data_IF_139450086029
#
_entry.id   IF_139450086029
#
_cell.length_a   1.000
_cell.length_b   1.000
_cell.length_c   1.000
_cell.angle_alpha   90.00
_cell.angle_beta   90.00
_cell.angle_gamma   90.00
#
_symmetry.space_group_name_H-M   'P 1'
#
loop_
_entity.id
_entity.type
_entity.pdbx_description
1 polymer ?
#
# COMPACT_ATOMS: atom_id res chain seq x y z
N UNK A 1 5.68 8.04 -13.47
CA UNK A 1 5.66 6.94 -13.67
C UNK A 1 7.08 6.03 -14.16
N UNK A 2 8.36 5.26 -12.80
CA UNK A 2 9.39 4.81 -13.83
C UNK A 2 9.45 3.54 -13.32
N UNK A 3 9.49 2.75 -14.22
CA UNK A 3 9.62 0.93 -14.21
C UNK A 3 11.21 0.54 -13.92
N UNK A 4 11.95 -0.04 -12.91
CA UNK A 4 13.31 -0.16 -12.74
C UNK A 4 13.00 -1.90 -12.56
N UNK A 5 11.85 -2.59 -12.32
CA UNK A 5 12.03 -3.56 -12.57
C UNK A 5 12.88 -4.47 -13.75
N UNK A 6 13.07 -5.62 -13.99
CA UNK A 6 13.51 -6.17 -14.52
C UNK A 6 12.26 -7.31 -15.16
N UNK A 7 11.25 -7.04 -15.16
CA UNK A 7 9.82 -7.12 -15.51
C UNK A 7 8.83 -5.83 -16.16
N UNK A 8 7.84 -6.28 -16.91
CA UNK A 8 6.98 -5.15 -17.26
C UNK A 8 5.88 -5.01 -16.10
N UNK A 9 5.52 -3.47 -15.98
CA UNK A 9 4.41 -3.49 -15.07
C UNK A 9 3.01 -2.46 -15.82
N UNK A 10 2.31 -2.83 -15.57
CA UNK A 10 0.77 -2.04 -16.03
C UNK A 10 0.51 -1.02 -14.60
N UNK A 11 0.62 0.32 -14.30
CA UNK A 11 0.83 1.43 -13.22
C UNK A 11 -0.74 1.65 -13.94
N UNK A 12 -1.48 1.76 -12.55
CA UNK A 12 -3.15 1.78 -12.25
C UNK A 12 -2.85 2.77 -11.08
N UNK A 13 -4.20 3.90 -11.49
CA UNK A 13 -4.77 4.55 -9.89
C UNK A 13 -5.95 3.97 -9.57
N UNK A 14 -6.38 4.25 -8.39
CA UNK A 14 -7.73 4.02 -7.58
C UNK A 14 -8.10 5.04 -7.02
N UNK A 15 -8.80 5.68 -7.39
CA UNK A 15 -9.56 7.16 -6.94
C UNK A 15 -10.53 6.75 -6.04
N UNK A 16 -10.48 6.98 -4.75
CA UNK A 16 -11.08 6.67 -3.44
C UNK A 16 -12.36 7.63 -3.47
N UNK A 17 -13.26 6.80 -2.78
CA UNK A 17 -14.63 7.23 -2.51
C UNK A 17 -14.84 9.20 -1.93
N UNK A 18 -15.70 9.91 -2.34
CA UNK A 18 -15.10 11.10 -2.08
C UNK A 18 -15.91 10.87 -0.47
N UNK A 19 -15.36 12.08 0.42
CA UNK A 19 -16.11 12.23 2.15
C UNK A 19 -17.68 12.57 1.69
N UNK A 20 -18.72 12.05 2.32
CA UNK A 20 -20.16 12.89 2.30
C UNK A 20 -20.46 12.40 1.19
N UNK A 21 -19.98 11.72 0.64
CA UNK A 21 -20.39 11.49 -1.01
C UNK A 21 -22.10 11.08 -1.50
N UNK A 22 -22.72 11.71 -2.08
CA UNK A 22 -23.95 11.82 -2.32
C UNK A 22 -24.68 10.69 -3.19
N UNK A 23 -25.76 10.02 -2.93
CA UNK A 23 -26.21 8.54 -3.08
C UNK A 23 -26.55 8.87 -5.01
N UNK A 24 -26.02 8.13 -5.71
CA UNK A 24 -25.62 8.04 -7.10
C UNK A 24 -26.40 6.76 -8.41
N UNK A 25 -26.74 7.21 -9.18
CA UNK A 25 -27.28 6.19 -10.19
C UNK A 25 -26.54 6.41 -11.83
N UNK A 26 -25.86 7.93 -11.56
CA UNK A 26 -25.16 8.15 -12.76
C UNK A 26 -24.27 8.88 -12.60
N UNK A 27 -23.39 9.53 -13.79
CA UNK A 27 -22.42 10.24 -13.23
C UNK A 27 -22.41 12.15 -13.08
N UNK A 28 -23.89 12.02 -13.66
CA UNK A 28 -24.42 13.61 -13.33
C UNK A 28 -25.16 14.35 -11.92
N UNK A 29 -25.33 13.09 -11.24
CA UNK A 29 -25.29 13.25 -9.28
C UNK A 29 -24.07 13.47 -9.14
N UNK A 30 -22.54 12.85 -9.46
CA UNK A 30 -21.59 13.05 -8.87
C UNK A 30 -20.91 14.71 -9.10
N UNK A 31 -20.02 14.87 -8.13
CA UNK A 31 -19.42 16.31 -8.70
C UNK A 31 -18.84 16.24 -9.39
N UNK A 32 -18.16 17.47 -9.70
CA UNK A 32 -16.84 17.38 -11.31
C UNK A 32 -15.40 16.68 -9.94
N UNK A 33 -15.19 16.02 -11.69
CA UNK A 33 -13.99 15.36 -11.44
C UNK A 33 -14.45 13.68 -10.59
N UNK A 34 -15.46 13.72 -10.19
CA UNK A 34 -16.00 12.07 -9.87
C UNK A 34 -16.68 11.54 -10.54
N UNK A 35 -16.78 10.16 -11.08
CA UNK A 35 -17.95 9.16 -11.04
C UNK A 35 -18.82 7.83 -10.15
N UNK A 36 -19.64 7.76 -10.53
CA UNK A 36 -20.71 6.91 -10.08
C UNK A 36 -20.54 5.51 -10.10
N UNK A 37 -20.13 5.14 -8.93
CA UNK A 37 -20.28 3.49 -9.06
C UNK A 37 -22.15 3.52 -8.58
N UNK A 38 -23.14 2.71 -9.07
CA UNK A 38 -24.56 2.87 -8.80
C UNK A 38 -24.63 1.74 -7.41
N UNK A 39 -23.55 0.70 -7.86
CA UNK A 39 -24.04 -0.86 -7.32
C UNK A 39 -23.06 -0.59 -6.05
N UNK A 40 -22.16 0.20 -5.52
CA UNK A 40 -21.72 1.24 -4.34
C UNK A 40 -23.22 1.12 -2.92
N UNK A 41 -22.45 1.11 -1.99
CA UNK A 41 -23.40 1.07 -0.37
C UNK A 41 -24.73 0.41 -0.61
N UNK A 42 -25.07 -0.78 -1.21
CA UNK A 42 -25.91 -1.67 -1.16
C UNK A 42 -27.21 -1.15 -1.87
N UNK A 43 -26.42 -0.44 -3.48
CA UNK A 43 -27.59 0.06 -4.47
C UNK A 43 -27.77 1.26 -4.61
N UNK A 44 -27.57 2.20 -3.74
CA UNK A 44 -27.65 3.54 -3.08
C UNK A 44 -26.28 4.51 -4.40
N UNK A 45 -25.43 3.58 -4.88
CA UNK A 45 -24.10 4.24 -5.29
C UNK A 45 -23.60 5.24 -4.34
N UNK A 46 -22.68 5.51 -5.07
CA UNK A 46 -21.06 6.20 -4.35
C UNK A 46 -20.59 6.77 -4.63
N UNK A 47 -19.89 7.99 -5.36
CA UNK A 47 -18.85 8.86 -5.88
C UNK A 47 -17.52 8.62 -5.96
N UNK A 48 -16.89 8.39 -6.76
CA UNK A 48 -15.03 8.12 -6.84
C UNK A 48 -14.71 9.22 -7.59
N UNK A 49 -13.51 9.43 -6.87
CA UNK A 49 -12.32 10.39 -8.17
C UNK A 49 -12.21 9.73 -9.28
N UNK A 50 -12.48 10.10 -10.46
CA UNK A 50 -12.39 10.10 -11.43
C UNK A 50 -10.87 10.12 -11.66
N UNK A 51 -10.12 8.71 -11.95
CA UNK A 51 -8.84 8.35 -12.68
C UNK A 51 -8.03 9.15 -14.12
N UNK A 52 -7.14 10.02 -13.85
CA UNK A 52 -6.43 10.60 -14.94
C UNK A 52 -6.13 9.60 -16.09
N UNK A 53 -5.95 9.58 -17.41
CA UNK A 53 -5.48 8.75 -18.29
C UNK A 53 -4.50 9.33 -18.75
N UNK A 54 -3.36 8.59 -18.85
CA UNK A 54 -2.57 8.91 -19.49
C UNK A 54 -2.01 9.20 -20.93
N UNK A 55 -1.17 10.01 -21.30
CA UNK A 55 -1.06 10.24 -22.73
C UNK A 55 -1.01 9.05 -23.46
N UNK A 56 -0.46 9.54 -24.91
CA UNK A 56 -0.15 8.31 -25.49
C UNK A 56 1.39 8.16 -25.74
N UNK A 57 2.06 7.38 -25.97
CA UNK A 57 3.49 6.81 -25.15
C UNK A 57 4.28 7.87 -26.32
N UNK A 58 5.15 8.67 -26.21
CA UNK A 58 5.66 9.46 -26.87
C UNK A 58 6.26 8.65 -28.15
N UNK A 59 6.47 9.18 -29.33
CA UNK A 59 6.74 8.74 -30.25
C UNK A 59 6.62 7.00 -30.30
N UNK A 60 5.85 6.83 -31.88
CA UNK A 60 5.33 5.63 -32.53
C UNK A 60 5.93 4.29 -31.59
N UNK A 61 5.56 4.21 -30.49
CA UNK A 61 5.70 3.04 -29.82
C UNK A 61 3.94 2.21 -29.41
N UNK A 62 3.25 1.60 -30.28
CA UNK A 62 2.09 0.54 -29.73
C UNK A 62 1.69 0.21 -29.19
N UNK A 63 2.58 0.45 -27.65
CA UNK A 63 2.53 -0.21 -26.21
C UNK A 63 1.30 0.78 -25.70
N UNK A 64 0.87 -0.34 -25.38
CA UNK A 64 -0.34 0.61 -23.82
C UNK A 64 -0.17 1.47 -23.58
N UNK A 65 -1.00 2.60 -22.84
CA UNK A 65 0.07 3.78 -22.42
C UNK A 65 0.20 3.42 -20.82
N UNK A 66 -0.61 2.45 -20.32
CA UNK A 66 -0.60 2.18 -19.19
C UNK A 66 0.93 1.22 -18.62
N UNK A 67 0.96 0.35 -19.96
CA UNK A 67 2.50 -0.05 -19.76
C UNK A 67 3.57 0.19 -19.81
N UNK A 68 4.21 -0.14 -18.86
CA UNK A 68 5.91 0.38 -18.99
C UNK A 68 6.67 -1.10 -19.16
N UNK A 69 7.82 -1.19 -19.99
CA UNK A 69 8.70 -1.44 -20.23
C UNK A 69 9.46 -2.35 -19.19
N UNK A 70 9.93 -3.23 -19.05
CA UNK A 70 11.20 -3.36 -18.11
C UNK A 70 12.70 -2.69 -18.26
N UNK A 71 13.01 -2.35 -16.99
CA UNK A 71 14.44 -1.78 -17.60
C UNK A 71 15.32 -2.02 -19.02
N UNK A 72 15.99 -0.95 -19.31
CA UNK A 72 16.30 -0.54 -20.81
C UNK A 72 15.25 -0.41 -22.03
N UNK A 73 14.18 -0.79 -21.55
CA UNK A 73 13.23 -0.34 -22.43
C UNK A 73 12.75 0.82 -21.95
N UNK A 74 11.37 1.43 -22.94
CA UNK A 74 10.60 2.38 -22.64
C UNK A 74 9.70 2.11 -21.32
N UNK A 75 10.17 2.46 -20.43
CA UNK A 75 9.95 1.72 -18.80
C UNK A 75 9.38 3.45 -18.29
N UNK A 76 8.94 4.86 -18.54
CA UNK A 76 8.11 5.66 -18.25
C UNK A 76 7.05 6.37 -18.73
N UNK A 77 6.17 6.95 -17.98
CA UNK A 77 4.99 7.60 -18.57
C UNK A 77 4.57 8.65 -17.41
N UNK A 78 3.49 9.22 -17.59
CA UNK A 78 3.05 10.56 -16.84
C UNK A 78 0.99 10.62 -16.90
N UNK A 79 0.96 10.90 -15.77
CA UNK A 79 -0.38 11.62 -15.76
C UNK A 79 -0.40 12.75 -15.11
N UNK A 80 -1.47 13.50 -15.88
CA UNK A 80 -1.87 15.06 -14.93
C UNK A 80 -3.19 14.82 -14.60
N UNK A 81 -3.16 14.93 -13.11
CA UNK A 81 -4.25 15.28 -12.34
C UNK A 81 -4.59 16.75 -12.58
N UNK A 82 -5.89 17.06 -13.05
CA UNK A 82 -6.75 18.36 -13.18
C UNK A 82 -7.38 18.84 -12.14
N UNK A 83 -7.15 20.28 -12.41
CA UNK A 83 -7.44 21.08 -10.79
C UNK A 83 -8.63 21.20 -11.65
N UNK A 84 -9.52 20.91 -10.68
CA UNK A 84 -11.18 21.02 -11.19
C UNK A 84 -11.33 22.72 -10.70
N UNK A 85 -12.15 23.78 -11.44
CA UNK A 85 -12.59 24.54 -11.40
C UNK A 85 -13.37 24.97 -10.04
N UNK A 86 -14.34 23.92 -9.77
CA UNK A 86 -15.48 23.60 -8.85
C UNK A 86 -15.83 22.56 -7.96
N UNK A 87 -14.82 22.02 -7.76
CA UNK A 87 -14.60 20.58 -6.94
C UNK A 87 -15.38 20.89 -6.04
N UNK A 88 -16.08 19.41 -5.23
CA UNK A 88 -16.93 19.60 -4.54
C UNK A 88 -16.35 19.01 -2.77
N UNK A 89 -14.91 18.74 -2.92
CA UNK A 89 -14.13 19.08 -1.80
C UNK A 89 -13.39 20.28 -2.42
N UNK A 90 -14.01 21.37 -1.31
CA UNK A 90 -13.18 22.94 -2.01
C UNK A 90 -11.81 22.92 -1.91
N UNK A 91 -11.42 21.77 -1.27
CA UNK A 91 -10.00 21.91 -0.76
C UNK A 91 -8.96 20.57 -1.81
N UNK A 92 -9.79 19.53 -2.35
CA UNK A 92 -9.22 18.12 -2.58
C UNK A 92 -9.21 18.59 -3.77
N UNK A 93 -7.91 17.64 -4.18
CA UNK A 93 -7.53 17.59 -6.49
C UNK A 93 -8.11 16.54 -6.48
N UNK A 94 -7.62 15.24 -5.57
CA UNK A 94 -7.74 13.96 -5.96
C UNK A 94 -7.40 12.97 -4.48
N UNK A 95 -8.05 12.33 -4.48
CA UNK A 95 -7.48 11.14 -3.71
C UNK A 95 -7.84 9.77 -3.96
N UNK A 96 -6.61 8.71 -3.65
CA UNK A 96 -6.66 6.91 -3.67
C UNK A 96 -5.01 6.77 -3.33
N UNK A 97 -5.60 5.53 -4.58
CA UNK A 97 -3.84 4.41 -4.53
C UNK A 97 -3.94 4.81 -5.28
N UNK A 98 -2.46 4.53 -5.85
CA UNK A 98 -1.60 4.15 -6.53
C UNK A 98 -0.31 3.09 -7.06
N UNK A 99 -0.32 2.19 -7.80
CA UNK A 99 0.37 0.78 -7.99
C UNK A 99 -0.12 0.07 -9.11
N UNK A 100 0.96 -0.61 -9.35
CA UNK A 100 0.83 -1.03 -10.48
C UNK A 100 0.71 -3.19 -10.52
N UNK A 101 0.16 -3.19 -11.70
CA UNK A 101 -0.63 -4.52 -12.27
C UNK A 101 0.96 -5.28 -12.62
N UNK A 102 1.00 -6.80 -12.47
CA UNK A 102 1.59 -7.52 -13.15
C UNK A 102 1.25 -8.84 -14.33
N UNK A 103 1.70 -9.49 -15.25
CA UNK A 103 1.22 -10.96 -15.71
C UNK A 103 -0.20 -10.26 -16.73
N UNK A 104 0.10 -9.51 -17.02
CA UNK A 104 -1.38 -8.80 -17.90
C UNK A 104 -1.57 -9.33 -18.98
N UNK A 105 -2.80 -9.53 -19.72
CA UNK A 105 -3.03 -10.91 -20.49
C UNK A 105 -3.45 -9.38 -21.74
N UNK A 106 -3.31 -8.40 -21.34
CA UNK A 106 -3.59 -6.99 -22.59
C UNK A 106 -5.44 -7.12 -22.67
N UNK A 107 -6.22 -7.71 -22.49
CA UNK A 107 -7.24 -7.90 -22.44
C UNK A 107 -8.37 -7.63 -21.45
N UNK A 108 -8.12 -8.54 -20.45
CA UNK A 108 -9.35 -8.63 -19.17
C UNK A 108 -8.60 -8.79 -17.70
N UNK A 109 -7.80 -8.95 -17.53
CA UNK A 109 -7.20 -9.60 -16.62
C UNK A 109 -5.73 -9.11 -16.32
N UNK A 110 -4.70 -9.30 -15.27
CA UNK A 110 -3.72 -9.62 -14.75
C UNK A 110 -3.58 -10.58 -13.36
N UNK A 111 -2.73 -11.04 -13.47
CA UNK A 111 -2.63 -12.32 -12.34
C UNK A 111 -2.29 -11.44 -11.43
N UNK A 112 -1.59 -10.07 -10.86
CA UNK A 112 -1.04 -9.79 -9.52
C UNK A 112 -1.68 -8.14 -9.74
N UNK A 113 -1.90 -8.06 -8.78
CA UNK A 113 -2.70 -6.62 -8.49
C UNK A 113 -3.60 -6.01 -9.52
N UNK A 114 -4.82 -7.13 -9.76
CA UNK A 114 -5.68 -6.48 -10.61
C UNK A 114 -6.24 -5.55 -9.83
N UNK A 115 -7.00 -4.80 -10.83
CA UNK A 115 -8.39 -3.87 -10.38
C UNK A 115 -9.49 -3.61 -11.27
N UNK A 116 -9.63 -4.90 -12.22
CA UNK A 116 -10.64 -4.41 -13.45
C UNK A 116 -10.11 -3.77 -14.26
N UNK A 117 -8.69 -3.88 -14.56
CA UNK A 117 -8.33 -2.73 -15.35
C UNK A 117 -7.98 -3.02 -16.47
N UNK A 118 -8.90 -3.39 -17.07
CA UNK A 118 -8.60 -4.25 -18.66
C UNK A 118 -7.80 -5.01 -18.85
N UNK A 119 -6.70 -5.51 -18.28
CA UNK A 119 -6.20 -6.40 -18.89
C UNK A 119 -4.27 -5.23 -18.85
N UNK A 120 -4.61 -4.39 -18.14
CA UNK A 120 -3.55 -3.47 -17.97
C UNK A 120 -3.79 -2.33 -19.13
N UNK A 121 -5.00 -2.39 -19.38
CA UNK A 121 -5.16 -1.32 -20.68
C UNK A 121 -5.83 -0.07 -19.94
N UNK A 122 -6.38 0.12 -18.65
CA UNK A 122 -7.07 1.20 -18.28
C UNK A 122 -6.59 1.82 -16.69
N UNK A 123 -6.86 2.40 -16.17
CA UNK A 123 -6.46 2.42 -14.44
C UNK A 123 -7.48 1.58 -14.17
N UNK A 124 -7.94 1.30 -12.93
CA UNK A 124 -8.64 0.72 -12.25
C UNK A 124 -10.31 1.06 -12.14
N UNK A 125 -11.05 -0.07 -12.38
CA UNK A 125 -12.87 0.87 -12.75
C UNK A 125 -12.94 1.36 -11.54
N UNK A 126 -13.77 2.33 -11.94
CA UNK A 126 -14.93 3.05 -10.63
C UNK A 126 -15.05 2.03 -9.37
N UNK A 127 -14.81 2.67 -7.95
CA UNK A 127 -15.48 1.45 -6.77
C UNK A 127 -14.42 0.47 -6.86
N UNK A 128 -13.00 0.04 -7.82
CA UNK A 128 -12.43 -1.42 -7.47
C UNK A 128 -11.16 -0.82 -7.13
N UNK A 129 -10.75 -1.57 -6.20
CA UNK A 129 -9.22 -1.67 -5.61
C UNK A 129 -8.30 -2.31 -6.11
N UNK A 130 -7.25 -2.31 -6.01
CA UNK A 130 -6.33 -3.69 -5.91
C UNK A 130 -6.34 -4.86 -5.43
N UNK A 131 -6.63 -5.78 -6.23
CA UNK A 131 -6.26 -7.27 -5.41
C UNK A 131 -5.14 -7.48 -4.79
N UNK A 132 -4.99 -7.75 -3.40
CA UNK A 132 -4.21 -7.61 -2.73
C UNK A 132 -3.21 -9.43 -2.37
N UNK A 133 -2.27 -9.30 -2.27
CA UNK A 133 -1.00 -8.58 -2.07
C UNK A 133 -1.07 -6.92 -3.13
N UNK A 134 -0.82 -5.86 -2.32
CA UNK A 134 -0.41 -4.92 -3.32
C UNK A 134 0.02 -3.87 -2.58
N UNK A 135 1.55 -3.58 -3.11
CA UNK A 135 1.87 -2.43 -2.31
C UNK A 135 1.80 -1.20 -2.95
N UNK A 136 0.99 -0.30 -2.60
CA UNK A 136 0.35 1.05 -2.55
C UNK A 136 1.01 2.01 -2.03
N UNK A 137 0.59 3.16 -3.28
CA UNK A 137 1.01 5.07 -2.95
C UNK A 137 0.03 5.44 -2.62
N UNK A 138 -0.24 5.71 -1.26
CA UNK A 138 -1.53 6.42 -0.88
C UNK A 138 -1.17 7.58 -0.94
N UNK A 139 -2.20 8.53 -1.24
CA UNK A 139 -2.30 9.89 -1.51
C UNK A 139 -3.91 10.87 -1.49
N UNK A 140 -3.40 11.98 -0.79
CA UNK A 140 -4.50 13.10 -0.96
C UNK A 140 -3.87 14.39 -1.42
N UNK A 141 -3.55 14.72 -2.90
CA UNK A 141 -4.15 16.20 -3.57
C UNK A 141 -4.66 17.28 -2.77
N UNK A 142 -4.17 18.02 -2.12
CA UNK A 142 -4.68 19.36 -1.44
C UNK A 142 -4.12 20.39 -2.02
N UNK A 143 -5.50 21.28 -2.76
CA UNK A 143 -5.21 22.57 -3.63
C UNK A 143 -4.49 23.71 -2.95
N UNK A 144 -4.77 23.83 -1.97
CA UNK A 144 -4.18 25.35 -1.31
C UNK A 144 -3.45 24.68 0.10
N UNK A 145 -3.09 23.94 0.47
CA UNK A 145 -2.13 23.37 1.54
C UNK A 145 -1.21 21.97 1.22
N UNK A 146 -1.07 21.40 2.04
CA UNK A 146 0.00 20.53 2.07
C UNK A 146 -0.54 18.97 1.35
N UNK A 147 0.05 18.37 0.71
CA UNK A 147 -0.43 16.88 -0.03
C UNK A 147 -0.51 15.76 1.30
N UNK A 148 -1.11 14.86 1.54
CA UNK A 148 -0.55 13.67 2.72
C UNK A 148 -0.22 12.68 2.12
N UNK A 149 0.52 11.70 2.22
CA UNK A 149 1.09 10.76 1.28
C UNK A 149 1.57 9.56 2.19
N UNK A 150 1.79 8.59 1.81
CA UNK A 150 2.33 7.60 2.67
C UNK A 150 2.63 6.16 1.21
N UNK A 151 3.68 5.43 1.38
CA UNK A 151 3.76 3.91 1.40
C UNK A 151 3.60 2.71 1.82
N UNK A 152 2.25 2.17 1.16
CA UNK A 152 1.49 1.48 2.86
C UNK A 152 2.18 -0.68 1.74
N UNK A 153 2.28 -1.23 2.81
CA UNK A 153 2.01 -2.71 2.23
C UNK A 153 1.43 -3.38 4.00
N UNK A 154 0.17 -2.89 4.50
CA UNK A 154 -0.48 -3.25 5.58
C UNK A 154 -0.77 -4.52 4.76
N UNK A 155 -1.88 -4.16 3.70
CA UNK A 155 -1.98 -5.40 2.65
C UNK A 155 -1.58 -6.23 1.37
N UNK A 156 0.37 -6.23 2.01
CA UNK A 156 1.10 -7.34 2.09
C UNK A 156 2.09 -6.28 0.62
N UNK A 157 2.77 -7.17 -0.09
CA UNK A 157 4.02 -6.53 -0.25
C UNK A 157 3.64 -7.34 -1.77
N UNK A 158 4.15 -6.87 -3.03
CA UNK A 158 4.43 -7.47 -4.51
C UNK A 158 5.26 -6.80 -4.90
N UNK A 159 6.02 -5.43 -4.81
CA UNK A 159 6.89 -4.99 -5.33
C UNK A 159 7.73 -3.90 -4.81
N UNK A 160 8.76 -3.13 -4.47
CA UNK A 160 8.98 -2.01 -3.98
C UNK A 160 8.54 -0.81 -4.78
N UNK A 161 7.89 0.12 -4.46
CA UNK A 161 7.76 1.71 -4.84
C UNK A 161 8.49 3.00 -3.73
N UNK A 162 9.03 3.48 -4.58
CA UNK A 162 9.29 4.61 -4.31
C UNK A 162 8.76 5.86 -4.53
N UNK A 163 8.61 6.97 -4.07
CA UNK A 163 8.37 7.90 -4.61
C UNK A 163 9.41 8.91 -4.34
N UNK A 164 9.31 10.31 -4.99
CA UNK A 164 9.73 10.93 -5.01
C UNK A 164 8.82 12.38 -5.28
N UNK A 165 9.18 13.68 -4.33
CA UNK A 165 8.37 14.80 -4.69
C UNK A 165 9.18 15.66 -5.55
N UNK A 166 8.75 16.33 -6.43
CA UNK A 166 9.46 17.16 -7.37
C UNK A 166 9.08 18.67 -6.95
N UNK A 167 10.57 19.15 -7.34
CA UNK A 167 10.76 21.03 -6.77
C UNK A 167 10.05 21.30 -5.54
N UNK A 168 9.83 19.96 -4.68
CA UNK A 168 9.45 20.88 -3.25
C UNK A 168 9.72 22.08 -2.55
N UNK A 169 8.73 22.43 -1.68
CA UNK A 169 8.91 23.75 -1.21
C UNK A 169 9.59 22.75 0.11
N UNK A 170 10.91 22.97 0.95
CA UNK A 170 11.40 22.58 2.06
C UNK A 170 11.09 23.37 3.16
N UNK A 171 10.43 22.98 4.21
CA UNK A 171 10.34 23.45 5.64
C UNK A 171 11.41 22.80 6.08
N UNK A 172 12.87 23.90 6.83
CA UNK A 172 13.65 22.99 7.40
C UNK A 172 13.10 22.62 8.96
N UNK A 173 13.62 21.35 9.28
CA UNK A 173 13.07 20.85 10.54
C UNK A 173 11.82 20.00 10.46
N UNK A 174 11.24 19.48 9.80
CA UNK A 174 10.33 18.91 9.29
C UNK A 174 10.64 17.48 8.49
N UNK A 175 11.01 16.41 9.84
CA UNK A 175 11.43 15.13 8.73
C UNK A 175 10.38 14.36 8.10
N UNK A 176 9.11 14.97 8.44
CA UNK A 176 8.12 14.30 7.05
C UNK A 176 7.83 16.03 6.18
N UNK A 177 8.42 16.60 6.29
CA UNK A 177 8.12 17.41 4.75
C UNK A 177 8.84 16.94 3.75
N UNK A 178 7.67 16.66 2.62
CA UNK A 178 8.69 16.08 1.09
C UNK A 178 9.13 15.08 0.89
N UNK A 179 9.02 13.61 1.93
CA UNK A 179 9.94 12.70 2.44
C UNK A 179 9.62 11.93 0.79
N UNK A 180 10.75 11.41 1.31
CA UNK A 180 10.89 10.20 -0.05
C UNK A 180 10.71 8.57 -0.07
N UNK A 181 9.45 7.88 0.09
CA UNK A 181 9.20 6.68 0.73
C UNK A 181 9.74 5.78 -0.05
N UNK A 182 10.00 4.61 0.45
CA UNK A 182 10.82 3.78 -0.17
C UNK A 182 11.90 3.37 -1.31
N UNK A 183 12.71 4.87 -0.47
CA UNK A 183 14.18 5.15 -1.18
C UNK A 183 15.33 4.29 -0.69
N UNK A 184 16.01 3.35 -1.85
CA UNK A 184 16.91 2.56 -1.20
C UNK A 184 18.66 3.29 -0.97
N UNK A 185 18.42 4.18 -0.86
CA UNK A 185 19.74 4.83 -0.73
C UNK A 185 19.25 5.65 0.98
N UNK A 186 18.00 5.56 1.45
CA UNK A 186 17.90 6.29 2.34
C UNK A 186 17.12 7.69 2.87
N UNK A 187 16.39 8.24 3.11
CA UNK A 187 16.09 9.09 3.47
C UNK A 187 16.48 10.23 4.94
N UNK A 188 17.13 11.38 4.88
CA UNK A 188 17.13 12.04 6.15
C UNK A 188 16.19 11.33 7.38
N UNK A 189 16.61 11.18 8.17
CA UNK A 189 16.52 10.72 9.36
C UNK A 189 15.73 9.26 9.22
N UNK A 190 15.77 8.56 7.88
CA UNK A 190 15.38 6.93 7.57
C UNK A 190 16.46 6.08 6.93
N UNK A 191 16.09 4.70 7.38
CA UNK A 191 16.98 3.45 7.08
C UNK A 191 16.79 3.29 5.47
N UNK A 192 17.66 2.19 5.18
CA UNK A 192 17.89 2.27 3.92
C UNK A 192 16.45 1.50 3.82
N UNK A 193 15.75 1.34 2.69
CA UNK A 193 14.85 0.53 1.82
C UNK A 193 15.16 -0.37 1.30
N UNK A 194 15.08 -2.31 1.48
CA UNK A 194 16.07 -3.00 0.79
C UNK A 194 14.75 -4.12 1.10
N UNK A 195 14.06 -4.66 0.27
CA UNK A 195 13.61 -5.77 -0.44
C UNK A 195 13.95 -6.93 -0.60
N UNK A 196 15.09 -6.77 -1.22
CA UNK A 196 15.81 -7.56 -1.84
C UNK A 196 16.71 -8.80 -0.23
N UNK A 197 16.73 -7.49 0.61
CA UNK A 197 17.34 -8.33 2.06
C UNK A 197 16.20 -8.39 3.06
N UNK A 198 15.21 -8.45 2.44
CA UNK A 198 13.64 -8.69 3.80
C UNK A 198 14.25 -10.45 4.24
N UNK A 199 13.66 -10.49 5.42
CA UNK A 199 13.92 -11.63 6.26
C UNK A 199 12.48 -11.94 7.08
N UNK A 200 11.44 -12.67 6.33
CA UNK A 200 10.14 -12.74 7.16
C UNK A 200 10.48 -13.57 8.25
N UNK A 201 9.75 -13.18 9.29
CA UNK A 201 9.95 -14.64 10.50
C UNK A 201 9.67 -15.83 10.15
N UNK A 202 10.19 -16.98 11.19
CA UNK A 202 9.96 -18.25 10.79
C UNK A 202 8.56 -18.54 11.31
N UNK A 203 7.76 -19.63 10.26
CA UNK A 203 8.57 -20.40 9.28
C UNK A 203 8.40 -19.38 7.83
N UNK A 204 9.52 -19.16 7.22
CA UNK A 204 9.23 -18.33 6.27
C UNK A 204 8.28 -18.41 5.05
N UNK A 205 7.74 -19.74 5.00
CA UNK A 205 6.89 -20.36 3.96
C UNK A 205 5.60 -19.48 4.17
N UNK A 206 5.03 -19.27 5.37
CA UNK A 206 4.21 -18.61 5.72
C UNK A 206 3.71 -16.87 5.14
N UNK A 207 4.61 -16.08 4.63
CA UNK A 207 4.79 -15.05 4.62
C UNK A 207 5.22 -15.12 2.73
N UNK A 208 5.85 -15.86 2.36
CA UNK A 208 6.37 -15.97 0.80
C UNK A 208 5.11 -16.35 0.21
N UNK A 209 4.35 -14.97 -0.47
CA UNK A 209 3.57 -15.33 -1.73
C UNK A 209 4.41 -15.35 -2.71
N UNK A 210 3.48 -16.61 -3.57
CA UNK A 210 4.17 -17.99 -4.77
C UNK A 210 3.48 -17.93 -5.59
N UNK A 211 3.43 -17.96 -6.85
CA UNK A 211 2.91 -18.65 -8.25
C UNK A 211 1.73 -19.62 -7.72
N UNK A 212 0.61 -20.05 -8.27
CA UNK A 212 0.06 -21.06 -8.16
C UNK A 212 0.15 -22.22 -8.72
N UNK A 213 -0.43 -22.98 -8.51
CA UNK A 213 -0.65 -24.03 -9.83
C UNK A 213 1.11 -25.79 -9.46
N UNK A 214 2.03 -25.18 -8.71
CA UNK A 214 2.81 -26.25 -7.96
C UNK A 214 2.46 -27.25 -7.46
N UNK A 215 3.50 -28.14 -6.88
CA UNK A 215 2.89 -28.99 -5.79
C UNK A 215 3.08 -28.68 -4.16
N UNK A 216 2.33 -29.13 -3.42
CA UNK A 216 2.25 -29.00 -1.88
C UNK A 216 3.95 -29.22 -1.84
N UNK A 217 4.27 -28.14 -0.76
CA UNK A 217 5.35 -28.50 0.16
C UNK A 217 5.18 -28.12 1.53
N UNK A 218 6.20 -27.77 2.24
CA UNK A 218 6.54 -28.13 3.91
C UNK A 218 7.73 -26.95 4.33
N UNK A 219 8.72 -27.44 3.43
CA UNK A 219 9.76 -25.97 4.10
C UNK A 219 10.63 -25.89 2.73
N UNK A 220 10.77 -27.05 1.89
CA UNK A 220 11.75 -26.89 0.79
C UNK A 220 11.32 -27.18 -0.52
N UNK A 221 12.17 -26.33 -1.75
CA UNK A 221 11.20 -26.66 -3.29
C UNK A 221 12.36 -27.10 -4.32
N UNK A 222 11.97 -28.07 -5.56
CA UNK A 222 13.43 -28.36 -6.07
C UNK A 222 13.18 -26.69 -7.08
N UNK A 223 14.47 -26.64 -7.95
CA UNK A 223 14.41 -25.64 -9.01
C UNK A 223 14.70 -24.16 -8.80
N UNK A 224 15.13 -24.65 -7.34
CA UNK A 224 15.35 -22.86 -6.55
C UNK A 224 14.14 -22.34 -6.15
N UNK A 225 12.80 -22.60 -6.68
CA UNK A 225 11.20 -22.81 -5.99
C UNK A 225 11.30 -21.64 -4.82
N UNK A 226 10.03 -21.33 -4.19
CA UNK A 226 10.13 -21.02 -2.79
C UNK A 226 8.86 -22.11 -2.41
N UNK A 227 8.91 -22.49 -1.47
CA UNK A 227 7.78 -22.75 -0.63
C UNK A 227 7.43 -21.84 -0.08
N UNK A 228 5.74 -21.56 -0.46
CA UNK A 228 5.18 -20.21 0.16
C UNK A 228 3.46 -20.84 0.17
N UNK A 229 2.87 -19.48 0.09
CA UNK A 229 1.22 -19.55 -0.31
C UNK A 229 0.94 -18.85 -1.52
N UNK A 230 0.34 -19.43 -2.17
CA UNK A 230 -0.34 -19.29 -3.44
C UNK A 230 -2.19 -17.98 -3.30
N UNK A 231 -2.29 -17.80 -4.30
CA UNK A 231 -3.23 -16.59 -3.82
C UNK A 231 -4.79 -17.05 -3.41
N UNK A 232 -4.72 -18.59 -2.80
CA UNK A 232 -5.73 -19.03 -2.15
C UNK A 232 -5.13 -19.26 -0.87
N UNK A 233 -4.24 -19.14 -0.67
CA UNK A 233 -2.77 -19.76 0.47
C UNK A 233 -3.37 -21.23 0.65
N UNK A 234 -3.00 -21.74 -0.63
CA UNK A 234 -2.05 -23.11 -0.61
C UNK A 234 -0.90 -23.19 -0.28
N UNK A 235 -0.15 -23.88 0.19
CA UNK A 235 1.38 -24.37 0.75
C UNK A 235 2.27 -24.94 -0.56
N UNK A 236 2.51 -24.42 -1.22
CA UNK A 236 2.84 -24.79 -2.44
C UNK A 236 4.24 -24.51 -2.87
N UNK A 237 5.12 -25.26 -3.73
CA UNK A 237 5.95 -24.75 -4.41
C UNK A 237 6.38 -23.78 -5.77
N UNK A 238 6.31 -22.36 -5.46
CA UNK A 238 5.99 -21.32 -6.87
C UNK A 238 7.40 -20.57 -6.83
N UNK A 239 7.59 -19.93 -7.83
CA UNK A 239 8.07 -18.43 -8.14
C UNK A 239 7.38 -17.30 -7.62
N UNK A 240 8.64 -16.53 -6.66
CA UNK A 240 8.04 -15.28 -5.91
C UNK A 240 6.91 -14.02 -6.58
N UNK A 241 5.87 -13.90 -6.09
CA UNK A 241 5.27 -13.31 -6.20
C UNK A 241 4.92 -12.02 -5.50
N UNK A 242 5.85 -11.79 -4.05
CA UNK A 242 5.54 -11.15 -3.02
C UNK A 242 5.69 -11.79 -1.36
N UNK A 243 5.17 -10.77 -0.79
CA UNK A 243 4.85 -11.25 0.44
C UNK A 243 3.49 -11.19 0.97
N UNK A 244 2.68 -11.82 1.48
CA UNK A 244 1.78 -11.63 2.66
C UNK A 244 1.63 -10.71 4.02
N UNK A 245 1.05 -10.06 4.56
CA UNK A 245 0.88 -9.57 5.96
C UNK A 245 -0.33 -10.42 6.50
N UNK A 246 -0.13 -10.23 7.77
CA UNK A 246 -1.19 -11.03 8.45
C UNK A 246 -2.48 -10.66 8.25
N UNK A 247 -2.54 -9.60 8.30
CA UNK A 247 -3.94 -8.75 7.56
C UNK A 247 -4.33 -9.50 6.60
N UNK A 248 -3.61 -9.13 5.59
CA UNK A 248 -4.38 -9.92 4.25
C UNK A 248 -4.05 -11.15 4.40
N UNK A 249 -3.95 -12.41 5.07
CA UNK A 249 -3.94 -13.28 4.70
C UNK A 249 -4.98 -14.17 5.75
N UNK A 250 -5.38 -13.03 6.30
CA UNK A 250 -6.32 -13.57 7.45
C UNK A 250 -7.67 -12.61 6.77
N UNK A 251 -7.77 -11.83 5.75
CA UNK A 251 -8.81 -11.04 4.87
C UNK A 251 -9.08 -12.44 3.84
N UNK A 252 -8.08 -12.97 2.86
CA UNK A 252 -8.36 -13.95 2.20
C UNK A 252 -8.99 -15.23 2.83
N UNK A 253 -8.44 -15.38 4.09
CA UNK A 253 -8.69 -17.04 4.17
C UNK A 253 -8.35 -17.14 5.88
N UNK A 254 -9.31 -16.77 6.60
CA UNK A 254 -9.10 -16.82 7.95
C UNK A 254 -8.64 -18.51 8.35
N UNK A 255 -9.28 -19.47 7.91
CA UNK A 255 -9.20 -20.58 8.48
C UNK A 255 -7.73 -21.25 7.62
N UNK A 256 -7.33 -20.79 6.81
CA UNK A 256 -5.90 -21.38 6.25
C UNK A 256 -4.99 -20.53 6.97
N UNK A 257 -4.85 -19.21 6.71
CA UNK A 257 -4.52 -18.43 7.73
C UNK A 257 -3.96 -18.95 9.55
N UNK A 258 -4.95 -19.15 9.71
CA UNK A 258 -5.17 -19.82 11.07
C UNK A 258 -3.60 -20.48 11.76
N UNK A 259 -3.09 -21.33 10.64
CA UNK A 259 -2.12 -22.28 11.24
C UNK A 259 -0.60 -20.90 11.31
N UNK A 260 -0.34 -20.09 10.78
CA UNK A 260 0.65 -19.38 11.10
C UNK A 260 0.51 -17.76 11.43
N UNK A 261 -0.60 -17.02 10.98
CA UNK A 261 -1.11 -15.83 11.84
C UNK A 261 -1.98 -15.69 13.13
N UNK A 262 -2.80 -16.80 12.95
CA UNK A 262 -3.97 -16.99 14.35
C UNK A 262 -5.07 -16.19 14.32
N UNK A 263 -5.24 -16.05 13.00
CA UNK A 263 -6.52 -14.56 12.98
C UNK A 263 -7.37 -15.16 14.01
N UNK A 264 -7.84 -16.33 14.09
CA UNK A 264 -9.15 -16.75 15.18
C UNK A 264 -9.23 -16.79 16.37
N UNK A 265 -7.98 -16.91 17.03
CA UNK A 265 -7.50 -16.60 18.20
C UNK A 265 -8.58 -15.34 19.13
N UNK A 266 -9.30 -16.10 19.98
CA UNK A 266 -9.50 -14.49 20.54
C UNK A 266 -8.73 -13.89 21.28
N UNK A 267 -8.52 -12.29 21.05
CA UNK A 267 -7.91 -11.08 22.07
C UNK A 267 -8.34 -11.68 23.21
N UNK A 268 -7.57 -12.02 24.31
CA UNK A 268 -7.64 -11.83 26.09
C UNK A 268 -7.37 -11.13 26.78
N UNK A 269 -6.71 -10.17 26.54
CA UNK A 269 -6.41 -8.83 27.39
C UNK A 269 -6.97 -7.33 26.85
N UNK A 270 -7.62 -6.46 27.96
CA UNK A 270 -7.67 -5.11 27.50
C UNK A 270 -6.76 -4.77 26.52
N UNK A 271 -7.51 -3.80 25.78
CA UNK A 271 -9.12 -3.48 25.58
C UNK A 271 -9.96 -4.03 25.24
N UNK A 272 -9.67 -5.03 24.80
CA UNK A 272 -10.29 -6.12 24.03
C UNK A 272 -11.67 -7.06 24.75
N UNK A 273 -12.44 -6.59 24.67
CA UNK A 273 -13.72 -7.76 25.60
C UNK A 273 -13.49 -9.67 25.39
N UNK A 274 -13.15 -10.09 26.47
CA UNK A 274 -12.62 -11.34 26.40
C UNK A 274 -13.38 -12.25 24.88
N UNK A 275 -13.25 -12.89 24.04
CA UNK A 275 -14.25 -13.77 23.55
C UNK A 275 -14.81 -12.98 22.40
N UNK A 276 -14.94 -11.63 22.51
CA UNK A 276 -15.57 -10.86 21.40
C UNK A 276 -14.74 -10.43 20.38
N UNK A 277 -13.70 -9.98 20.56
CA UNK A 277 -12.84 -10.02 19.12
C UNK A 277 -11.43 -10.75 18.57
N UNK A 278 -11.45 -11.45 17.34
CA UNK A 278 -10.61 -11.96 16.91
C UNK A 278 -9.27 -11.12 16.64
N UNK A 279 -8.22 -11.88 16.49
CA UNK A 279 -6.82 -11.33 16.29
C UNK A 279 -6.69 -10.80 15.03
N UNK A 280 -7.66 -11.57 13.82
CA UNK A 280 -7.61 -10.64 12.84
C UNK A 280 -8.38 -9.24 12.89
N UNK A 281 -9.14 -9.06 13.34
CA UNK A 281 -9.60 -7.47 13.90
C UNK A 281 -8.29 -6.52 14.81
N UNK A 282 -7.68 -7.48 14.89
CA UNK A 282 -6.34 -6.45 15.67
C UNK A 282 -5.58 -6.00 14.39
N UNK A 283 -5.83 -7.04 13.38
CA UNK A 283 -4.49 -6.55 12.13
C UNK A 283 -5.59 -5.42 11.25
N UNK A 284 -6.59 -5.56 11.29
CA UNK A 284 -7.27 -4.29 10.10
C UNK A 284 -7.47 -3.03 11.01
N UNK A 285 -6.73 -3.02 12.47
CA UNK A 285 -6.54 -2.42 13.92
C UNK A 285 -8.72 -1.46 14.20
N UNK A 286 -9.44 -3.03 14.22
CA UNK A 286 -10.38 -2.46 15.11
C UNK A 286 -10.48 -2.45 16.47
N UNK A 287 -11.08 -1.29 16.99
CA UNK A 287 -11.50 -0.95 17.77
C UNK A 287 -12.81 -1.18 18.82
N UNK A 288 -12.41 -1.59 19.65
CA UNK A 288 -13.98 -1.70 20.78
C UNK A 288 -14.95 -0.88 20.69
N UNK A 289 -14.11 0.20 21.24
CA UNK A 289 -15.24 1.51 21.34
C UNK A 289 -14.57 2.83 20.08
N UNK A 290 -15.98 2.31 19.12
CA UNK A 290 -15.36 2.86 17.82
C UNK A 290 -15.93 4.30 17.54
N UNK A 291 -16.00 5.13 18.43
CA UNK A 291 -16.47 6.34 19.00
C UNK A 291 -16.11 7.28 18.16
N UNK A 292 -14.94 7.41 18.11
CA UNK A 292 -13.97 8.42 17.38
C UNK A 292 -12.55 8.32 16.24
N UNK A 293 -12.49 8.46 15.22
CA UNK A 293 -10.80 7.96 14.47
C UNK A 293 -9.79 8.38 15.00
N UNK A 294 -9.82 9.64 16.33
CA UNK A 294 -9.00 10.30 16.79
C UNK A 294 -8.00 9.12 17.55
N UNK A 295 -9.14 8.34 18.09
CA UNK A 295 -8.44 6.95 19.56
C UNK A 295 -8.20 5.95 18.46
N UNK A 296 -8.27 6.13 16.91
CA UNK A 296 -7.26 4.65 16.62
C UNK A 296 -6.17 4.74 16.54
N UNK A 297 -5.38 5.93 17.19
CA UNK A 297 -3.87 5.73 16.56
C UNK A 297 -3.33 6.35 17.79
N UNK A 298 -2.72 5.29 19.03
CA UNK A 298 -1.95 5.18 19.64
C UNK A 298 -0.75 6.43 20.12
N UNK A 299 -0.34 7.25 19.21
CA UNK A 299 0.76 8.03 18.89
C UNK A 299 0.10 9.36 19.95
N UNK A 300 -0.96 10.07 19.29
CA UNK A 300 -1.83 11.18 19.73
C UNK A 300 -2.14 11.26 20.96
N UNK A 301 -2.63 10.46 21.84
CA UNK A 301 -3.11 10.16 22.50
C UNK A 301 -3.07 9.43 23.72
N UNK A 302 -2.59 9.56 25.02
CA UNK A 302 -2.79 8.02 26.10
C UNK A 302 -4.18 7.60 25.72
N UNK A 303 -4.77 7.05 24.62
CA UNK A 303 -5.73 6.05 24.44
C UNK A 303 -5.88 4.36 24.76
N UNK A 304 -6.26 4.52 26.16
CA UNK A 304 -6.19 3.02 26.50
C UNK A 304 -6.68 1.90 25.45
N UNK A 305 -7.48 2.32 24.54
CA UNK A 305 -8.40 1.63 23.79
C UNK A 305 -7.96 1.27 22.50
N UNK A 306 -6.73 2.33 22.25
CA UNK A 306 -6.12 2.11 20.84
C UNK A 306 -5.38 0.70 20.39
N UNK A 307 -5.36 0.32 19.13
CA UNK A 307 -4.64 -1.03 18.50
C UNK A 307 -3.24 -1.15 19.02
N UNK A 308 -2.27 -0.44 19.12
CA UNK A 308 -1.18 -0.33 19.27
C UNK A 308 -0.48 -0.01 18.32
N UNK A 309 1.28 1.03 18.95
CA UNK A 309 1.88 1.26 18.23
C UNK A 309 3.62 0.82 18.75
N UNK A 310 4.99 1.40 18.13
CA UNK A 310 6.00 0.54 18.26
C UNK A 310 6.75 1.76 18.20
N UNK A 311 7.93 2.31 19.41
CA UNK A 311 8.86 2.87 19.16
C UNK A 311 9.60 2.46 18.39
N UNK A 312 9.90 2.26 17.18
CA UNK A 312 10.89 1.89 15.89
C UNK A 312 12.23 1.90 16.12
N UNK A 313 12.86 2.79 16.61
CA UNK A 313 14.02 2.93 16.84
C UNK A 313 14.42 2.05 18.55
N UNK A 314 13.66 1.60 19.21
CA UNK A 314 13.96 0.44 20.54
C UNK A 314 14.36 -0.67 19.76
N UNK A 315 13.67 -0.89 18.75
CA UNK A 315 13.67 -2.52 17.81
C UNK A 315 15.11 -2.36 16.76
N UNK A 316 16.09 -1.26 16.44
CA UNK A 316 17.04 -1.26 15.91
C UNK A 316 16.75 -0.37 14.45
N UNK A 317 15.34 -0.01 14.36
CA UNK A 317 15.14 0.11 12.93
C UNK A 317 15.47 1.70 12.71
N UNK A 318 15.94 2.16 11.98
CA UNK A 318 16.29 3.72 11.72
C UNK A 318 14.89 4.97 11.49
N UNK A 319 14.38 5.41 12.59
CA UNK A 319 13.41 6.66 11.85
C UNK A 319 13.46 7.55 12.15
N UNK A 320 12.92 8.89 11.88
CA UNK A 320 13.41 10.55 11.79
C UNK A 320 13.46 10.66 13.62
N UNK A 321 14.28 11.33 14.27
CA UNK A 321 14.24 12.02 15.53
C UNK A 321 12.68 12.32 16.03
N UNK A 322 12.37 13.37 15.37
CA UNK A 322 11.24 13.99 15.28
C UNK A 322 9.76 13.17 15.44
N UNK A 323 9.55 11.66 15.24
CA UNK A 323 8.70 10.21 15.13
C UNK A 323 8.05 10.55 16.22
N UNK A 324 6.99 10.88 16.33
CA UNK A 324 6.07 10.81 17.79
C UNK A 324 6.78 9.20 18.45
N UNK A 325 6.51 9.40 19.45
CA UNK A 325 6.71 8.72 20.38
C UNK A 325 5.28 7.48 20.73
N UNK A 326 5.33 6.46 20.65
CA UNK A 326 4.24 5.44 21.30
C UNK A 326 3.85 6.17 22.63
N UNK A 327 2.41 5.91 22.74
CA UNK A 327 1.91 6.66 23.88
C UNK A 327 1.31 5.38 25.31
N UNK A 328 0.78 4.20 24.47
CA UNK A 328 0.13 3.08 24.66
C UNK A 328 1.07 1.70 24.44
N UNK A 329 2.14 1.34 24.91
CA UNK A 329 2.97 0.46 25.07
C UNK A 329 2.73 -0.93 25.97
N UNK A 330 1.75 -0.51 26.50
CA UNK A 330 0.48 -1.84 27.28
C UNK A 330 -0.14 -2.57 26.98
N UNK A 331 -0.53 -2.68 25.49
CA UNK A 331 -1.52 -3.02 24.76
C UNK A 331 -0.58 -4.69 24.40
N UNK A 332 -0.84 -5.83 25.39
CA UNK A 332 -0.35 -7.49 25.11
C UNK A 332 -1.09 -8.05 23.82
N UNK A 333 -1.97 -7.49 23.35
CA UNK A 333 -2.27 -8.28 22.31
C UNK A 333 -1.70 -7.72 21.11
N UNK A 334 -1.07 -6.73 21.49
CA UNK A 334 -0.51 -5.71 19.93
C UNK A 334 0.83 -6.00 20.05
N UNK A 335 1.67 -6.08 20.96
CA UNK A 335 2.81 -6.21 21.51
C UNK A 335 3.49 -7.62 21.26
N UNK A 336 2.39 -8.45 21.72
CA UNK A 336 2.65 -9.96 21.55
C UNK A 336 2.51 -10.62 19.72
N UNK A 337 1.51 -10.15 19.62
CA UNK A 337 0.68 -11.35 18.49
C UNK A 337 0.69 -10.19 17.37
N UNK A 338 0.59 -8.79 17.35
CA UNK A 338 0.55 -7.81 16.29
C UNK A 338 2.51 -7.22 15.41
N UNK A 339 2.99 -6.79 16.99
CA UNK A 339 4.38 -6.74 16.22
C UNK A 339 5.28 -7.32 15.51
N UNK A 340 5.13 -8.64 16.11
CA UNK A 340 6.24 -9.64 15.82
C UNK A 340 6.02 -10.21 13.93
N UNK A 341 5.10 -9.52 13.56
CA UNK A 341 4.71 -10.53 12.22
C UNK A 341 4.46 -9.11 11.61
N UNK A 342 4.49 -7.72 11.77
CA UNK A 342 4.85 -6.79 10.57
C UNK A 342 6.49 -5.43 11.26
N UNK A 343 7.42 -6.17 12.41
CA UNK A 343 8.53 -5.42 12.62
C UNK A 343 9.78 -5.58 11.34
N UNK A 344 9.31 -7.12 11.05
CA UNK A 344 10.31 -7.22 9.87
C UNK A 344 9.67 -6.34 8.27
N UNK A 345 9.02 -5.95 8.23
CA UNK A 345 8.71 -5.10 6.71
C UNK A 345 9.14 -3.61 7.26
N UNK A 346 8.97 -3.07 8.72
CA UNK A 346 9.22 -2.16 8.93
C UNK A 346 11.09 -2.24 9.11
N UNK A 347 11.17 -3.23 9.37
CA UNK A 347 12.74 -3.11 9.21
C UNK A 347 13.34 -3.47 7.79
N UNK A 348 12.70 -3.90 6.73
CA UNK A 348 12.91 -3.95 5.45
C UNK A 348 12.75 -2.81 4.82
N UNK A 349 11.79 -1.75 5.36
CA UNK A 349 11.55 -0.58 4.55
C UNK A 349 11.25 0.70 5.98
N UNK A 350 12.03 1.33 6.61
CA UNK A 350 11.09 1.84 7.58
C UNK A 350 10.82 3.25 7.16
N UNK A 351 10.69 3.30 5.89
CA UNK A 351 9.57 4.59 5.59
C UNK A 351 8.23 3.76 5.28
N UNK A 352 7.87 2.65 5.21
CA UNK A 352 6.97 2.12 4.56
C UNK A 352 5.82 2.18 6.03
N UNK A 353 4.56 2.13 5.44
CA UNK A 353 3.87 2.46 6.13
C UNK A 353 3.25 0.82 6.25
N UNK A 354 3.15 0.39 7.54
CA UNK A 354 2.79 -1.33 7.93
C UNK A 354 1.98 -1.54 9.21
N UNK A 355 0.99 -0.68 9.28
CA UNK A 355 0.10 -0.68 9.71
C UNK A 355 -1.18 -0.09 10.32
N UNK A 356 -2.49 0.06 10.16
CA UNK A 356 -3.36 1.01 10.01
C UNK A 356 -3.56 1.80 11.11
N UNK A 357 -3.77 3.36 10.60
CA UNK A 357 -3.81 4.25 12.04
C UNK A 357 -2.58 4.31 12.47
N UNK A 358 -1.49 3.82 12.48
CA UNK A 358 -0.80 3.81 13.56
C UNK A 358 0.44 3.38 13.42
N UNK A 359 1.37 4.03 11.69
CA UNK A 359 2.31 4.20 11.73
C UNK A 359 3.35 5.75 11.58
N UNK A 360 3.22 6.22 12.67
CA UNK A 360 3.49 7.90 12.98
C UNK A 360 4.93 8.34 12.06
N UNK A 361 5.31 7.39 11.69
CA UNK A 361 6.70 7.23 11.05
C UNK A 361 6.96 7.25 9.52
N UNK A 362 5.74 6.80 9.09
CA UNK A 362 5.85 6.75 7.42
C UNK A 362 4.78 7.69 6.90
N UNK A 363 4.05 8.64 7.27
CA UNK A 363 3.21 9.57 6.71
C UNK A 363 4.12 10.87 6.63
N UNK A 364 3.65 11.57 5.35
CA UNK A 364 4.57 12.45 4.83
C UNK A 364 3.53 13.59 4.10
N UNK A 365 4.37 14.99 4.18
CA UNK A 365 2.85 15.95 3.69
C UNK A 365 4.16 16.56 2.89
N UNK A 366 3.48 17.30 1.78
CA UNK A 366 4.07 18.03 0.67
C UNK A 366 3.61 19.54 -0.04
N UNK A 367 4.24 20.12 -0.27
CA UNK A 367 3.86 21.39 -1.27
C UNK A 367 4.87 21.68 -1.62
N UNK A 368 5.09 22.09 -3.21
CA UNK A 368 5.99 22.99 -4.10
C UNK A 368 5.71 24.40 -3.50
N UNK A 369 4.74 25.18 -2.84
CA UNK A 369 4.58 26.44 -2.42
C UNK A 369 4.45 27.05 -1.45
N UNK A 370 4.57 27.48 -0.62
CA UNK A 370 4.50 28.17 0.92
C UNK A 370 2.95 28.03 1.56
N UNK A 371 2.28 27.71 2.41
CA UNK A 371 1.03 27.30 2.99
C UNK A 371 -0.06 28.64 2.28
N UNK A 372 -0.93 28.66 1.68
CA UNK A 372 -2.62 29.16 1.41
C UNK A 372 -1.84 29.54 -0.02
N UNK A 373 -1.34 28.90 -0.78
CA UNK A 373 -1.10 29.18 -2.40
C UNK A 373 -1.53 27.77 -3.57
N UNK A 374 -1.83 27.95 -4.01
CA UNK A 374 -1.96 26.54 -4.80
C UNK A 374 -0.79 25.75 -4.84
N UNK A 375 -1.65 24.60 -4.46
CA UNK A 375 0.15 23.45 -4.47
C UNK A 375 -0.05 22.79 -5.86
N UNK A 376 1.16 22.27 -6.63
CA UNK A 376 0.79 21.36 -7.37
C UNK A 376 2.36 20.47 -7.48
N UNK A 377 2.76 20.24 -6.49
CA UNK A 377 3.51 19.37 -6.26
C UNK A 377 3.41 18.40 -7.01
N UNK A 378 4.75 17.88 -7.99
CA UNK A 378 4.73 16.78 -9.16
C UNK A 378 5.32 15.73 -8.16
N UNK A 379 4.94 14.57 -8.82
CA UNK A 379 5.73 12.92 -7.48
C UNK A 379 5.76 11.69 -8.78
N UNK A 380 7.55 11.81 -8.46
CA UNK A 380 7.91 10.68 -9.58
C UNK A 380 7.96 8.92 -8.57
N UNK A 381 6.85 8.41 -9.20
CA UNK A 381 6.68 7.20 -8.72
C UNK A 381 7.86 6.15 -10.11
N UNK A 382 8.34 5.11 -8.34
CA UNK A 382 9.56 4.43 -9.16
C UNK A 382 9.22 2.91 -8.75
N UNK A 383 8.63 1.47 -9.44
CA UNK A 383 8.68 0.65 -9.14
C UNK A 383 9.87 0.23 -9.33
N UNK A 384 10.03 -0.87 -8.34
CA UNK A 384 11.97 -1.11 -8.71
C UNK A 384 12.78 -0.98 -8.22
N UNK A 385 12.50 0.52 -7.43
CA UNK A 385 14.06 1.32 -7.13
C UNK A 385 15.56 0.63 -7.25
N UNK A 386 16.11 0.89 -7.95
CA UNK A 386 17.66 0.35 -7.86
C UNK A 386 17.60 -0.98 -8.51
N UNK A 387 16.47 -1.45 -9.58
CA UNK A 387 16.49 -2.72 -9.73
C UNK A 387 16.41 -3.68 -8.56
N UNK A 388 15.64 -3.28 -7.60
CA UNK A 388 15.28 -3.62 -6.20
C UNK A 388 14.22 -4.39 -5.72
N UNK A 389 13.57 -5.61 -6.42
CA UNK A 389 12.58 -6.30 -7.16
C UNK A 389 11.93 -7.03 -5.62
N UNK A 390 13.07 -6.94 -4.59
CA UNK A 390 12.02 -8.02 -3.45
C UNK A 390 12.70 -9.36 -3.43
N UNK A 391 13.05 -9.68 -4.44
CA UNK A 391 13.00 -11.26 -4.86
C UNK A 391 14.63 -11.91 -3.74
N UNK A 392 13.74 -12.91 -3.08
CA UNK A 392 14.59 -13.46 -2.54
C UNK A 392 15.65 -14.35 -3.43
N UNK A 393 17.11 -14.01 -2.76
CA UNK A 393 18.26 -14.54 -3.09
C UNK A 393 18.14 -16.12 -3.37
N UNK A 394 18.40 -16.18 -5.11
CA UNK A 394 18.20 -17.42 -5.65
C UNK A 394 16.63 -18.26 -5.82
N UNK A 395 15.84 -17.42 -5.63
CA UNK A 395 14.50 -18.05 -5.97
C UNK A 395 14.07 -17.22 -7.63
N UNK A 396 13.30 -17.91 -8.47
CA UNK A 396 13.10 -17.40 -9.54
C UNK A 396 12.10 -16.48 -9.22
N UNK A 397 11.90 -15.37 -10.79
CA UNK A 397 10.83 -14.36 -10.26
C UNK A 397 9.72 -14.99 -10.98
N UNK A 398 8.42 -14.45 -10.32
CA UNK A 398 7.02 -15.17 -10.79
C UNK A 398 6.30 -14.34 -11.46
N UNK A 399 6.89 -13.03 -11.61
CA UNK A 399 6.31 -11.62 -11.54
C UNK A 399 6.32 -10.91 -13.49
N UNK A 400 7.36 -11.57 -14.40
CA UNK A 400 7.66 -11.53 -15.39
C UNK A 400 7.55 -12.45 -16.49
#
# INVERSE_FOLDING_TARGET
>A
FVNECDFKVWFSMNGGAIGNSPDCTTDAQCPDGTSCDPAANGGKGVCFWINPTPPSHPANNPVNPYELEAFGGVNTNSVMVPVASNAVDVNTQWSGNISASALCNGSTSCEIADCNNNGGSASCAVGNGFDQPATQFEITMIKSDRDFYDVEVINGFHMPIQVTPNNPFNVPGDDFNCGTPGNPAGSPGYGLCNWNNAIPPSPKHAYYWVSSGGPECTTTCTGGKLCGLDNKLNRVCGDFQGFWSADQACAVNANKAQEYFQCKNFLTNPPYPSNTYQLSALYGCVTPSASESILNSCYIFDAPDCCGCANWDQFGITIPASTLACKNTSNLNWTQQVQPKIQWMKATCPSYYTYPYDDASSSFRCSDTAAGNSNSVGYTITFCPGGNTGLPNGAPEGRG
#
